data_IF_906715830980
#
_entry.id   IF_906715830980
#
_cell.length_a   1.000
_cell.length_b   1.000
_cell.length_c   1.000
_cell.angle_alpha   90.00
_cell.angle_beta   90.00
_cell.angle_gamma   90.00
#
_symmetry.space_group_name_H-M   'P 1'
#
loop_
_entity.id
_entity.type
_entity.pdbx_description
1 polymer ?
#
# COMPACT_ATOMS: atom_id res chain seq x y z
N UNK A 1 69.90 61.74 1.31
CA UNK A 1 69.95 60.34 1.17
C UNK A 1 68.39 59.99 2.24
N UNK A 2 68.52 61.13 3.82
CA UNK A 2 67.37 60.35 4.70
C UNK A 2 65.76 60.69 4.48
N UNK A 3 65.89 61.34 3.48
CA UNK A 3 64.26 61.82 3.21
C UNK A 3 63.68 60.51 2.04
N UNK A 4 64.12 59.57 1.41
CA UNK A 4 63.69 58.47 0.12
C UNK A 4 63.35 57.28 1.19
N UNK A 5 64.50 57.09 2.13
CA UNK A 5 63.80 56.06 3.15
C UNK A 5 62.71 56.13 3.98
N UNK A 6 62.97 57.28 4.60
CA UNK A 6 61.36 57.75 4.94
C UNK A 6 59.55 57.73 4.32
N UNK A 7 60.00 57.72 3.39
CA UNK A 7 58.54 58.16 2.33
C UNK A 7 58.72 56.29 1.96
N UNK A 8 59.15 55.96 1.76
CA UNK A 8 59.28 54.60 1.39
C UNK A 8 58.82 53.51 2.45
N UNK A 9 59.16 53.59 3.99
CA UNK A 9 58.49 53.19 5.05
C UNK A 9 57.24 53.35 5.48
N UNK A 10 56.76 54.80 5.02
CA UNK A 10 55.73 55.46 5.02
C UNK A 10 54.33 55.02 4.28
N UNK A 11 54.95 54.61 2.98
CA UNK A 11 54.21 53.91 1.84
C UNK A 11 53.91 52.60 1.83
N UNK A 12 54.64 52.03 3.14
CA UNK A 12 55.21 50.55 3.42
C UNK A 12 53.50 50.46 4.48
N UNK A 13 53.49 51.11 5.46
CA UNK A 13 52.88 50.94 6.08
C UNK A 13 51.43 51.33 5.84
N UNK A 14 51.33 51.83 5.17
CA UNK A 14 49.64 52.09 4.82
C UNK A 14 49.05 50.81 3.51
N UNK A 15 50.08 49.98 2.84
CA UNK A 15 50.69 49.06 2.36
C UNK A 15 49.82 47.52 3.02
N UNK A 16 50.84 47.87 4.01
CA UNK A 16 50.58 46.85 5.24
C UNK A 16 48.93 47.14 5.61
N UNK A 17 48.98 48.33 6.44
CA UNK A 17 47.40 48.19 6.70
C UNK A 17 46.32 48.46 6.40
N UNK A 18 46.31 48.63 4.78
CA UNK A 18 45.33 48.30 3.76
C UNK A 18 45.38 46.65 4.11
N UNK A 19 46.58 45.80 3.70
CA UNK A 19 46.41 44.22 3.68
C UNK A 19 45.66 43.66 5.21
N UNK A 20 46.31 44.19 5.94
CA UNK A 20 45.58 43.77 7.15
C UNK A 20 43.83 44.70 7.40
N UNK A 21 43.20 45.48 6.67
CA UNK A 21 42.31 45.42 6.97
C UNK A 21 41.11 44.48 5.95
N UNK A 22 41.74 44.46 4.63
CA UNK A 22 41.54 43.60 3.69
C UNK A 22 41.07 41.97 4.10
N UNK A 23 42.24 41.82 5.01
CA UNK A 23 41.99 40.65 5.84
C UNK A 23 41.18 40.17 6.45
N UNK A 24 40.75 41.79 7.82
CA UNK A 24 39.37 41.79 8.75
C UNK A 24 38.56 41.30 7.79
N UNK A 25 38.22 42.23 6.68
CA UNK A 25 37.02 42.14 5.72
C UNK A 25 36.71 40.82 5.51
N UNK A 26 37.65 39.86 4.80
CA UNK A 26 37.73 38.63 4.34
C UNK A 26 37.01 37.72 5.47
N UNK A 27 37.47 37.88 6.76
CA UNK A 27 37.25 37.18 7.96
C UNK A 27 35.99 37.48 8.69
N UNK A 28 35.79 38.80 7.93
CA UNK A 28 34.38 38.94 8.87
C UNK A 28 33.15 38.63 7.96
N UNK A 29 32.93 38.94 6.42
CA UNK A 29 32.23 38.13 5.56
C UNK A 29 32.33 36.51 5.19
N UNK A 30 33.65 36.22 6.02
CA UNK A 30 33.26 34.72 5.96
C UNK A 30 32.57 34.48 6.89
N UNK A 31 33.03 34.57 8.33
CA UNK A 31 32.16 34.87 9.87
C UNK A 31 30.36 35.26 9.39
N UNK A 32 30.29 36.40 8.45
CA UNK A 32 28.83 36.57 7.62
C UNK A 32 28.20 35.23 7.30
N UNK A 33 29.04 35.09 5.71
CA UNK A 33 28.42 33.96 5.51
C UNK A 33 28.22 32.47 6.21
N UNK A 34 29.31 31.90 7.07
CA UNK A 34 29.00 30.48 7.79
C UNK A 34 27.65 31.04 9.22
N UNK A 35 27.64 32.05 9.53
CA UNK A 35 26.37 32.37 10.85
C UNK A 35 25.29 32.58 9.78
N UNK A 36 24.83 32.99 8.89
CA UNK A 36 23.67 33.75 8.56
C UNK A 36 23.51 33.27 7.17
N UNK A 37 24.27 32.76 6.54
CA UNK A 37 23.75 32.16 4.99
C UNK A 37 23.95 30.91 5.27
N UNK A 38 24.81 29.79 5.60
CA UNK A 38 25.20 28.84 5.71
C UNK A 38 24.29 28.19 7.19
N UNK A 39 22.75 27.50 6.72
CA UNK A 39 21.76 27.08 7.68
C UNK A 39 22.72 25.55 8.02
N UNK A 40 23.44 24.91 7.23
CA UNK A 40 24.06 23.70 7.53
C UNK A 40 24.86 23.06 8.59
N UNK A 41 25.64 24.58 9.10
CA UNK A 41 25.87 24.79 10.14
C UNK A 41 25.61 24.38 11.94
N UNK A 42 24.51 24.90 11.43
CA UNK A 42 23.52 25.37 13.01
C UNK A 42 22.50 24.07 13.03
N UNK A 43 22.03 23.36 11.55
CA UNK A 43 21.39 22.10 11.92
C UNK A 43 22.46 21.10 12.38
N UNK A 44 23.95 20.99 12.02
CA UNK A 44 24.69 20.54 12.70
C UNK A 44 25.21 20.47 14.01
N UNK A 45 25.06 21.93 14.33
CA UNK A 45 25.16 22.30 15.61
C UNK A 45 24.17 21.45 16.83
N UNK A 46 22.71 22.05 16.05
CA UNK A 46 21.61 21.37 16.72
C UNK A 46 21.53 19.99 16.94
N UNK A 47 22.02 19.37 16.03
CA UNK A 47 21.92 17.81 15.54
C UNK A 47 23.29 17.27 16.87
N UNK A 48 24.48 17.54 17.14
CA UNK A 48 25.41 17.50 18.28
C UNK A 48 24.65 17.57 19.32
N UNK A 49 24.07 19.01 19.49
CA UNK A 49 23.68 18.83 20.75
C UNK A 49 22.39 18.02 21.42
N UNK A 50 21.53 17.81 20.41
CA UNK A 50 19.82 17.43 20.57
C UNK A 50 20.05 16.17 19.40
N UNK A 51 19.23 14.96 19.97
CA UNK A 51 18.57 13.89 19.79
C UNK A 51 17.49 13.98 19.25
N UNK A 52 17.37 14.15 18.06
CA UNK A 52 15.23 13.77 18.08
C UNK A 52 15.25 12.35 17.71
N UNK A 53 14.61 11.94 18.37
CA UNK A 53 14.08 10.31 18.60
C UNK A 53 12.84 10.82 17.80
N UNK A 54 12.06 9.77 16.72
CA UNK A 54 10.86 9.77 16.06
C UNK A 54 9.94 8.39 17.30
N UNK A 55 8.78 9.07 17.78
CA UNK A 55 7.82 8.50 18.39
C UNK A 55 7.06 8.16 17.68
N UNK A 56 6.48 6.92 17.15
CA UNK A 56 5.81 6.01 16.26
C UNK A 56 4.40 6.27 17.27
N UNK A 57 3.46 6.66 16.55
CA UNK A 57 2.22 6.54 16.56
C UNK A 57 1.54 5.14 16.49
N UNK A 58 0.60 4.43 17.25
CA UNK A 58 -0.32 3.27 17.32
C UNK A 58 -1.31 3.59 15.84
N UNK A 59 -0.83 2.29 14.98
CA UNK A 59 -1.62 2.37 14.23
C UNK A 59 -3.66 1.97 14.31
N UNK A 60 -4.35 2.88 13.32
CA UNK A 60 -5.72 2.64 14.02
C UNK A 60 -6.04 0.85 13.75
N UNK A 61 -6.91 0.58 14.40
CA UNK A 61 -7.36 -1.02 14.36
C UNK A 61 -8.57 -1.50 13.04
N UNK A 62 -8.88 -2.40 12.63
CA UNK A 62 -10.10 -2.88 12.36
C UNK A 62 -10.77 -3.51 12.80
N UNK A 63 -12.03 -3.31 12.32
CA UNK A 63 -13.40 -3.59 13.30
C UNK A 63 -14.13 -4.15 12.02
N UNK A 64 -14.88 -5.40 12.29
CA UNK A 64 -15.96 -6.08 11.54
C UNK A 64 -17.41 -4.83 11.38
N UNK A 65 -18.37 -5.46 10.18
CA UNK A 65 -19.41 -4.36 10.89
C UNK A 65 -20.35 -4.60 12.20
N UNK A 66 -19.83 -5.87 12.49
CA UNK A 66 -20.80 -6.32 14.26
C UNK A 66 -19.77 -5.75 15.37
N UNK A 67 -18.77 -5.14 15.52
CA UNK A 67 -17.67 -4.34 16.24
C UNK A 67 -16.54 -5.93 16.50
N UNK A 68 -16.48 -6.50 15.48
CA UNK A 68 -15.51 -8.04 16.33
C UNK A 68 -13.83 -7.59 15.65
N UNK A 69 -12.80 -7.10 16.56
CA UNK A 69 -11.83 -6.95 16.00
C UNK A 69 -10.99 -7.72 15.09
N UNK A 70 -10.33 -7.88 14.15
CA UNK A 70 -9.90 -7.86 13.23
C UNK A 70 -8.33 -7.56 12.65
N UNK A 71 -7.79 -6.69 12.89
CA UNK A 71 -6.93 -5.58 13.17
C UNK A 71 -6.19 -5.30 14.23
N UNK A 72 -5.39 -5.41 15.40
CA UNK A 72 -4.86 -5.03 15.57
C UNK A 72 -2.84 -4.46 15.99
N UNK A 73 -2.71 -4.32 16.99
CA UNK A 73 -1.10 -4.03 17.05
C UNK A 73 -1.09 -4.53 18.84
N UNK A 74 0.45 -5.68 18.04
CA UNK A 74 0.78 -5.90 18.76
C UNK A 74 2.46 -5.05 19.37
N UNK A 75 2.71 -4.54 20.43
CA UNK A 75 4.73 -3.94 20.81
C UNK A 75 5.55 -5.22 20.20
N UNK A 76 6.38 -4.62 19.38
CA UNK A 76 7.25 -4.98 18.77
C UNK A 76 8.76 -4.26 19.46
N UNK A 77 10.00 -4.45 18.92
CA UNK A 77 11.26 -3.74 19.39
C UNK A 77 12.23 -3.64 18.20
N UNK A 78 12.54 -2.44 17.71
CA UNK A 78 13.35 -2.35 16.88
C UNK A 78 14.85 -2.15 17.16
N UNK A 79 16.12 -3.08 17.05
CA UNK A 79 17.47 -2.66 17.68
C UNK A 79 17.71 -1.44 16.43
N UNK A 80 18.15 -0.47 16.81
CA UNK A 80 18.70 0.82 16.12
C UNK A 80 20.29 0.91 16.72
N UNK A 81 21.08 1.69 15.64
CA UNK A 81 22.32 1.74 15.95
C UNK A 81 22.98 3.28 15.64
N UNK A 82 23.75 4.26 16.44
CA UNK A 82 24.13 5.16 15.72
C UNK A 82 25.91 4.66 15.87
N UNK A 83 26.31 4.62 14.72
CA UNK A 83 27.50 4.16 13.78
C UNK A 83 29.15 5.10 14.63
N UNK A 84 28.51 6.54 14.75
CA UNK A 84 29.60 7.01 15.32
C UNK A 84 29.88 6.63 17.30
N UNK A 85 28.93 6.23 17.51
CA UNK A 85 28.79 5.93 19.30
C UNK A 85 29.07 4.40 19.70
N UNK A 86 29.31 3.51 18.32
CA UNK A 86 30.06 2.31 18.33
C UNK A 86 31.25 2.60 18.70
N UNK A 87 31.47 1.56 20.03
CA UNK A 87 33.01 1.00 20.78
C UNK A 87 33.31 0.23 20.27
N UNK A 88 34.75 -0.71 20.56
CA UNK A 88 35.06 -2.14 20.57
C UNK A 88 33.72 -2.64 21.24
N UNK A 89 33.53 -4.33 21.34
CA UNK A 89 32.35 -4.81 22.45
C UNK A 89 32.09 -6.20 21.14
N UNK A 90 31.95 -7.40 22.46
CA UNK A 90 32.25 -8.40 22.24
C UNK A 90 30.78 -9.13 20.83
N UNK A 91 31.09 -8.92 19.87
CA UNK A 91 30.41 -9.02 18.40
C UNK A 91 29.88 -10.83 18.61
N UNK A 92 30.60 -11.76 18.97
CA UNK A 92 29.69 -12.77 19.07
C UNK A 92 29.01 -12.67 20.27
N UNK A 93 28.73 -12.30 21.47
CA UNK A 93 28.05 -12.46 22.20
C UNK A 93 27.10 -11.60 21.80
N UNK A 94 27.21 -10.27 20.76
CA UNK A 94 25.64 -9.39 20.68
C UNK A 94 25.04 -10.41 19.56
N UNK A 95 25.88 -11.18 18.50
CA UNK A 95 25.32 -11.96 17.62
C UNK A 95 24.29 -13.01 18.53
N UNK A 96 25.25 -13.88 19.11
CA UNK A 96 24.84 -14.81 20.20
C UNK A 96 23.19 -14.41 20.26
N UNK A 97 23.31 -13.35 20.91
CA UNK A 97 21.65 -12.39 21.36
C UNK A 97 20.76 -12.33 20.59
N UNK A 98 21.19 -12.00 19.30
CA UNK A 98 20.38 -11.45 18.35
C UNK A 98 19.71 -12.52 17.85
N UNK A 99 20.45 -14.09 17.56
CA UNK A 99 20.54 -15.36 16.87
C UNK A 99 20.73 -15.21 15.58
N UNK A 100 21.64 -14.00 15.50
CA UNK A 100 22.57 -14.02 13.74
C UNK A 100 23.93 -14.64 14.17
N UNK A 101 24.48 -14.54 12.46
CA UNK A 101 26.25 -15.11 12.38
C UNK A 101 26.77 -13.75 12.35
N UNK A 102 28.06 -14.00 12.23
CA UNK A 102 29.16 -13.13 12.26
C UNK A 102 28.86 -12.82 11.07
N UNK A 103 28.72 -13.92 9.65
CA UNK A 103 28.73 -12.81 8.36
C UNK A 103 27.19 -12.17 8.37
N UNK A 104 26.15 -12.26 9.12
CA UNK A 104 25.47 -11.88 8.81
C UNK A 104 25.16 -10.23 9.13
N UNK A 105 26.15 -10.17 10.86
CA UNK A 105 26.20 -8.73 11.49
C UNK A 105 26.79 -7.97 10.38
N UNK A 106 28.02 -8.40 9.97
CA UNK A 106 29.31 -7.63 9.09
C UNK A 106 28.27 -7.38 7.53
N UNK A 107 27.84 -8.04 7.25
CA UNK A 107 27.13 -7.83 5.96
C UNK A 107 25.78 -6.15 6.45
N UNK A 108 25.49 -6.81 7.41
CA UNK A 108 23.98 -5.52 8.06
C UNK A 108 24.79 -4.09 7.95
N UNK A 109 26.09 -4.06 8.69
CA UNK A 109 26.67 -2.93 9.21
C UNK A 109 26.90 -2.83 7.45
N UNK A 110 27.75 -3.14 6.14
CA UNK A 110 27.65 -2.96 4.88
C UNK A 110 26.79 -2.64 4.13
N UNK A 111 25.65 -2.91 4.53
CA UNK A 111 24.49 -2.68 4.02
C UNK A 111 23.94 -1.28 4.32
N UNK A 112 23.78 -0.97 5.87
CA UNK A 112 23.51 0.15 6.21
C UNK A 112 24.95 1.26 5.92
N UNK A 113 26.09 0.83 5.80
CA UNK A 113 26.95 1.88 5.08
C UNK A 113 26.59 2.11 3.43
N UNK A 114 26.28 1.81 2.90
CA UNK A 114 26.11 1.78 1.74
C UNK A 114 24.95 2.88 1.21
N UNK A 115 25.72 4.04 0.82
CA UNK A 115 24.72 4.98 0.17
C UNK A 115 23.95 4.62 -1.03
N UNK A 116 23.91 3.18 -2.13
CA UNK A 116 23.16 3.23 -2.92
C UNK A 116 21.99 2.56 -2.13
N UNK A 117 21.88 1.86 -1.49
CA UNK A 117 21.06 0.77 -0.03
C UNK A 117 20.49 1.68 0.48
N UNK A 118 21.02 2.50 1.33
CA UNK A 118 20.58 3.40 2.09
C UNK A 118 21.21 5.17 1.72
N UNK A 119 20.22 6.35 0.91
CA UNK A 119 20.34 7.60 0.70
C UNK A 119 20.78 8.25 1.64
N UNK A 120 20.30 8.08 2.71
CA UNK A 120 20.17 8.76 3.74
C UNK A 120 20.88 8.22 5.23
N UNK A 121 22.06 7.38 4.73
CA UNK A 121 23.26 7.13 5.67
C UNK A 121 23.89 8.62 5.93
N UNK A 122 24.08 8.63 7.61
CA UNK A 122 24.81 9.67 8.52
C UNK A 122 25.44 8.17 9.42
N UNK A 123 26.45 8.39 9.60
CA UNK A 123 27.09 8.63 10.90
C UNK A 123 26.27 9.24 12.29
N UNK A 124 25.96 9.75 12.51
CA UNK A 124 25.25 10.62 13.90
C UNK A 124 24.00 10.13 13.60
N UNK A 125 23.05 9.79 12.74
CA UNK A 125 21.54 9.51 13.13
C UNK A 125 21.68 7.97 12.77
N UNK A 126 20.57 7.90 13.77
CA UNK A 126 19.89 6.74 14.09
C UNK A 126 19.96 5.38 13.24
N UNK A 127 20.39 4.30 12.92
CA UNK A 127 20.09 3.56 11.79
C UNK A 127 19.93 2.14 12.37
N UNK A 128 18.18 1.45 11.41
CA UNK A 128 17.45 0.38 11.83
C UNK A 128 19.23 -1.01 11.18
N UNK A 129 19.25 -1.39 12.53
CA UNK A 129 20.23 -2.70 12.46
C UNK A 129 19.32 -4.15 12.12
N UNK A 130 18.53 -4.21 13.06
CA UNK A 130 17.60 -5.33 13.22
C UNK A 130 16.12 -4.35 13.36
N UNK A 131 15.09 -5.18 12.72
CA UNK A 131 13.25 -4.97 12.98
C UNK A 131 13.17 -6.26 14.19
N UNK A 132 11.71 -5.39 14.36
CA UNK A 132 10.39 -6.75 14.73
C UNK A 132 11.08 -7.93 15.81
N UNK A 133 12.04 -7.38 17.13
CA UNK A 133 12.32 -8.55 17.89
C UNK A 133 11.24 -8.66 18.91
N UNK A 134 10.89 -9.56 19.16
CA UNK A 134 9.63 -10.08 20.13
C UNK A 134 10.10 -9.53 21.57
N UNK A 135 8.85 -9.21 22.61
CA UNK A 135 9.57 -9.18 24.16
C UNK A 135 10.41 -9.67 24.56
N UNK A 136 10.50 -11.23 24.21
CA UNK A 136 11.69 -11.68 24.84
C UNK A 136 12.60 -11.50 24.35
N UNK A 137 13.02 -11.46 23.24
CA UNK A 137 14.31 -11.51 22.46
C UNK A 137 14.48 -9.49 22.76
N UNK A 138 13.45 -9.18 23.09
CA UNK A 138 14.01 -7.87 23.13
C UNK A 138 14.41 -7.36 25.22
N UNK A 139 13.90 -8.03 26.10
CA UNK A 139 14.42 -8.18 27.57
C UNK A 139 15.56 -9.04 27.78
N UNK A 140 16.05 -10.28 26.57
CA UNK A 140 17.35 -10.65 27.08
C UNK A 140 18.67 -9.21 26.26
N UNK A 141 18.18 -8.87 24.93
CA UNK A 141 19.05 -7.91 24.56
C UNK A 141 19.05 -6.56 25.29
N UNK A 142 18.14 -6.35 26.09
CA UNK A 142 18.31 -4.70 27.31
C UNK A 142 19.03 -5.00 28.52
N UNK A 143 18.45 -6.46 29.00
CA UNK A 143 19.72 -6.63 30.08
C UNK A 143 21.19 -6.64 30.01
N UNK A 144 21.89 -6.94 28.49
CA UNK A 144 22.78 -6.73 28.20
C UNK A 144 23.06 -5.69 27.63
N UNK A 145 22.33 -4.58 27.23
CA UNK A 145 22.62 -3.30 26.03
C UNK A 145 23.76 -2.20 26.73
N UNK A 146 23.95 -2.36 27.84
CA UNK A 146 25.12 -2.00 28.20
C UNK A 146 26.12 -2.12 27.60
N UNK A 147 26.52 -3.69 27.76
CA UNK A 147 28.17 -4.17 27.06
C UNK A 147 27.94 -4.07 25.43
N UNK A 148 26.99 -2.91 24.90
CA UNK A 148 27.10 -2.88 23.29
C UNK A 148 26.46 -1.22 23.01
N UNK A 149 27.81 -0.56 22.94
CA UNK A 149 27.71 0.95 22.99
C UNK A 149 27.36 1.13 21.68
N UNK A 150 26.54 2.45 21.15
CA UNK A 150 25.67 2.57 20.25
C UNK A 150 24.64 1.92 19.59
N UNK A 151 24.53 0.67 20.72
CA UNK A 151 23.15 0.28 19.69
C UNK A 151 22.08 0.80 21.26
N UNK A 152 20.70 0.85 20.84
CA UNK A 152 19.33 1.14 21.44
C UNK A 152 17.74 0.05 20.64
N UNK A 153 17.56 0.27 21.79
CA UNK A 153 16.23 -0.54 21.49
C UNK A 153 15.11 0.88 21.19
N UNK A 154 14.40 0.57 19.74
CA UNK A 154 13.28 1.69 19.80
C UNK A 154 11.87 0.68 19.75
N UNK A 155 11.05 1.17 20.75
CA UNK A 155 9.63 0.77 20.65
C UNK A 155 8.89 0.69 19.29
N UNK A 156 7.99 -0.18 18.98
CA UNK A 156 7.53 -0.17 17.35
C UNK A 156 5.82 -0.79 17.86
N UNK A 157 5.14 -0.78 17.17
CA UNK A 157 3.80 -1.76 17.20
C UNK A 157 4.08 -2.28 15.24
N UNK A 158 3.67 -4.10 15.56
CA UNK A 158 3.71 -4.67 14.50
C UNK A 158 1.78 -5.11 14.39
N UNK A 159 1.48 -5.17 13.13
CA UNK A 159 -0.09 -5.73 12.73
C UNK A 159 -0.06 -6.90 12.80
N UNK A 160 -1.36 -7.56 13.62
CA UNK A 160 -1.61 -8.89 13.54
C UNK A 160 -3.33 -9.10 13.45
N UNK A 161 -3.20 -9.96 12.83
CA UNK A 161 -4.86 -10.11 12.48
C UNK A 161 -5.61 -11.38 13.82
N UNK A 162 -6.26 -10.89 13.71
CA UNK A 162 -6.86 -12.15 14.86
C UNK A 162 -7.48 -13.39 14.10
N UNK A 163 -8.30 -13.23 12.57
CA UNK A 163 -8.55 -14.25 11.75
C UNK A 163 -7.59 -14.95 10.62
N UNK A 164 -7.73 -16.14 10.08
CA UNK A 164 -6.24 -16.54 9.43
C UNK A 164 -7.41 -16.40 7.80
N UNK A 165 -7.66 -15.31 8.04
CA UNK A 165 -9.26 -14.96 6.71
C UNK A 165 -9.34 -13.78 6.54
N UNK A 166 -9.52 -13.48 4.93
CA UNK A 166 -10.12 -12.17 4.34
C UNK A 166 -8.69 -11.07 4.17
N UNK A 167 -7.57 -12.34 4.16
CA UNK A 167 -6.27 -11.54 3.90
C UNK A 167 -6.18 -10.50 2.30
N UNK A 168 -7.02 -10.72 1.67
CA UNK A 168 -7.11 -9.78 0.12
C UNK A 168 -8.13 -8.48 0.34
N UNK A 169 -8.70 -8.67 1.51
CA UNK A 169 -9.49 -7.57 1.87
C UNK A 169 -8.98 -6.66 2.41
N UNK A 170 -8.24 -6.91 3.67
CA UNK A 170 -7.64 -6.44 5.11
C UNK A 170 -6.65 -6.10 4.37
N UNK A 171 -5.84 -6.80 3.71
CA UNK A 171 -4.63 -6.32 2.87
C UNK A 171 -3.33 -6.61 4.31
N UNK A 172 -2.17 -6.07 3.55
CA UNK A 172 -1.00 -6.15 4.78
C UNK A 172 -0.16 -4.81 4.24
N UNK A 173 0.83 -4.77 5.51
CA UNK A 173 1.63 -3.65 5.84
C UNK A 173 3.30 -4.00 5.54
N UNK A 174 3.93 -3.07 4.67
CA UNK A 174 5.30 -3.47 4.19
C UNK A 174 6.62 -2.09 4.51
N UNK A 175 7.42 -2.78 4.18
CA UNK A 175 8.88 -1.57 4.58
C UNK A 175 8.70 -1.00 3.28
N UNK A 176 8.73 0.84 3.55
CA UNK A 176 8.50 1.65 2.35
C UNK A 176 9.90 1.51 1.67
N UNK A 177 9.14 1.84 0.18
CA UNK A 177 10.68 1.70 -0.67
C UNK A 177 10.86 3.73 -1.21
N UNK A 178 11.89 3.48 -1.65
CA UNK A 178 12.99 4.36 -2.57
C UNK A 178 11.27 5.74 -2.90
N UNK A 179 10.74 4.93 -3.98
CA UNK A 179 9.51 5.95 -4.29
C UNK A 179 8.26 6.16 -3.36
N UNK A 180 8.23 5.67 -2.55
CA UNK A 180 7.16 5.53 -1.19
C UNK A 180 7.66 7.02 -0.52
N UNK A 181 9.48 7.06 -0.40
CA UNK A 181 9.41 8.35 0.04
C UNK A 181 9.59 9.59 -0.31
N UNK A 182 10.58 9.43 -1.70
CA UNK A 182 10.01 10.39 -2.77
C UNK A 182 8.80 11.51 -2.64
N UNK A 183 7.33 10.68 -2.57
CA UNK A 183 6.13 10.78 -3.01
C UNK A 183 5.55 11.48 -1.46
N UNK A 184 6.25 11.20 -0.39
CA UNK A 184 5.40 11.53 0.82
C UNK A 184 6.41 11.82 2.06
N UNK A 185 6.58 12.95 2.17
CA UNK A 185 7.36 13.29 3.48
C UNK A 185 7.44 12.52 4.31
N UNK A 186 6.21 12.51 4.83
CA UNK A 186 6.01 11.74 6.31
C UNK A 186 7.03 10.53 6.39
N UNK A 187 7.27 9.84 5.37
CA UNK A 187 8.44 8.74 5.37
C UNK A 187 9.23 8.70 5.51
N UNK A 188 10.07 7.92 6.00
CA UNK A 188 11.75 8.05 6.29
C UNK A 188 11.85 6.11 6.00
N UNK A 189 13.19 5.83 6.05
CA UNK A 189 13.69 4.71 5.90
C UNK A 189 13.66 3.51 7.19
N UNK A 190 13.04 2.69 6.77
CA UNK A 190 12.41 1.66 7.58
C UNK A 190 10.70 2.07 8.45
N UNK A 191 10.56 2.93 7.86
CA UNK A 191 8.98 2.99 8.17
C UNK A 191 8.01 1.76 7.47
N UNK A 192 6.75 1.67 7.90
CA UNK A 192 5.77 0.82 7.13
C UNK A 192 4.69 1.65 6.88
N UNK A 193 4.20 1.27 5.50
CA UNK A 193 2.93 1.66 4.65
C UNK A 193 2.25 0.19 4.31
N UNK A 194 1.29 0.78 4.15
CA UNK A 194 0.13 -0.34 3.39
C UNK A 194 0.13 -0.81 2.27
N UNK A 195 0.36 -1.72 2.13
CA UNK A 195 0.54 -2.45 0.11
C UNK A 195 -0.55 -2.99 -0.40
N UNK A 196 -1.66 -3.23 0.22
CA UNK A 196 -2.91 -3.82 -0.31
C UNK A 196 -4.27 -3.35 0.09
N UNK A 197 -4.91 -3.93 -0.39
CA UNK A 197 -6.46 -4.28 0.88
C UNK A 197 -6.57 -2.55 1.07
N UNK A 198 -7.69 -2.61 2.62
CA UNK A 198 -7.83 -1.75 3.35
C UNK A 198 -6.93 -0.89 3.94
N UNK A 199 -5.94 -1.71 4.10
CA UNK A 199 -4.15 -0.87 4.80
C UNK A 199 -3.86 -0.28 3.84
N UNK A 200 -4.03 -0.49 2.62
CA UNK A 200 -3.55 0.31 1.49
C UNK A 200 -3.89 1.45 1.29
N UNK A 201 -5.66 1.46 0.99
CA UNK A 201 -6.58 2.82 0.65
C UNK A 201 -6.88 3.44 1.71
N UNK A 202 -6.89 2.89 3.06
CA UNK A 202 -6.95 3.82 4.11
C UNK A 202 -5.82 3.95 4.88
N UNK A 203 -4.75 4.36 4.70
CA UNK A 203 -3.23 4.34 5.04
C UNK A 203 -3.08 5.72 5.28
N UNK A 204 -3.59 6.87 5.34
CA UNK A 204 -3.68 8.11 5.57
C UNK A 204 -4.36 8.28 7.00
N UNK A 205 -5.23 7.60 7.22
CA UNK A 205 -6.20 7.33 8.17
C UNK A 205 -5.46 6.69 9.34
N UNK A 206 -4.98 5.51 9.05
CA UNK A 206 -4.58 4.22 9.75
C UNK A 206 -3.02 4.53 10.06
N UNK A 207 -2.76 5.25 9.94
CA UNK A 207 -1.02 5.63 10.40
C UNK A 207 -1.26 6.39 11.42
N UNK A 208 -1.54 7.28 11.65
CA UNK A 208 -1.41 8.27 12.64
C UNK A 208 -0.80 9.70 12.10
N UNK A 209 -0.06 9.99 13.05
CA UNK A 209 0.77 11.49 13.27
C UNK A 209 1.75 11.14 13.57
N UNK A 210 3.27 10.83 13.42
CA UNK A 210 4.16 10.81 14.32
C UNK A 210 4.73 11.95 15.20
N UNK A 211 5.13 11.44 16.26
CA UNK A 211 5.68 12.27 17.74
C UNK A 211 7.42 12.83 17.08
N UNK A 212 8.09 13.84 18.36
CA UNK A 212 8.87 14.02 18.34
C UNK A 212 9.54 14.13 19.87
N UNK A 213 10.34 13.39 20.09
CA UNK A 213 11.16 13.34 21.50
C UNK A 213 12.24 13.94 21.44
N UNK A 214 12.56 15.48 21.79
CA UNK A 214 13.83 15.93 21.70
C UNK A 214 15.06 15.81 22.97
N UNK A 215 16.34 14.80 22.88
CA UNK A 215 16.83 14.33 23.93
C UNK A 215 18.31 15.10 23.69
N UNK A 216 18.85 15.82 25.06
CA UNK A 216 20.03 16.81 25.05
C UNK A 216 21.20 15.54 25.07
N UNK A 217 22.41 15.53 24.00
CA UNK A 217 23.38 14.87 24.37
C UNK A 217 25.04 15.74 24.60
N UNK A 218 25.64 15.50 25.33
CA UNK A 218 26.90 15.90 26.15
C UNK A 218 27.74 15.86 24.60
N UNK A 219 28.93 16.48 24.57
CA UNK A 219 29.93 16.31 23.84
C UNK A 219 30.19 15.02 23.09
N UNK A 220 30.09 14.24 24.39
CA UNK A 220 30.64 12.45 23.75
C UNK A 220 29.97 11.89 23.16
N UNK A 221 28.34 12.15 23.20
CA UNK A 221 26.81 11.43 22.72
C UNK A 221 26.17 10.79 23.45
N UNK A 222 26.56 11.20 25.15
CA UNK A 222 25.84 10.34 25.78
C UNK A 222 24.09 10.98 26.18
N UNK A 223 23.39 10.69 26.23
CA UNK A 223 21.61 11.26 26.67
C UNK A 223 22.23 11.90 28.07
N UNK A 224 21.71 13.04 28.16
CA UNK A 224 21.62 13.77 29.62
C UNK A 224 19.75 13.92 29.91
N UNK A 225 19.11 13.51 29.07
CA UNK A 225 17.92 13.80 29.70
C UNK A 225 17.05 14.65 28.49
N UNK A 226 15.53 15.48 28.71
CA UNK A 226 14.82 16.02 27.60
C UNK A 226 15.13 16.87 27.97
N UNK A 227 15.05 17.65 26.72
CA UNK A 227 15.20 18.69 26.63
C UNK A 227 14.15 20.04 27.12
N UNK A 228 14.54 20.83 27.42
CA UNK A 228 13.63 21.70 28.55
C UNK A 228 12.36 20.82 28.93
N UNK A 229 12.98 19.88 29.95
CA UNK A 229 11.97 18.86 30.31
C UNK A 229 11.37 18.40 29.46
N UNK A 230 11.38 18.42 28.46
CA UNK A 230 10.32 17.92 27.45
C UNK A 230 9.15 18.98 26.96
N UNK A 231 8.95 20.12 27.17
CA UNK A 231 8.22 21.57 26.66
C UNK A 231 8.65 21.26 24.77
N UNK A 232 9.22 20.59 24.30
CA UNK A 232 9.12 21.13 22.65
C UNK A 232 8.95 19.42 22.24
N UNK A 233 8.28 18.68 23.25
CA UNK A 233 8.19 16.97 22.58
C UNK A 233 7.28 18.01 21.94
N UNK A 234 7.06 16.66 20.85
CA UNK A 234 5.43 16.79 20.00
C UNK A 234 4.89 15.56 20.43
N UNK A 235 3.91 14.45 20.83
CA UNK A 235 3.49 13.40 21.45
C UNK A 235 2.99 12.85 19.76
N UNK A 236 2.92 11.86 19.53
CA UNK A 236 2.14 10.98 18.46
C UNK A 236 0.97 10.88 18.78
N UNK A 237 0.37 10.95 17.39
CA UNK A 237 -1.24 10.89 17.40
C UNK A 237 -1.52 9.17 16.66
N UNK A 238 -2.37 8.38 17.31
CA UNK A 238 -2.66 7.42 17.27
C UNK A 238 -3.56 7.51 15.73
N UNK A 239 -3.23 6.63 14.75
CA UNK A 239 -4.50 6.71 13.73
C UNK A 239 -5.87 5.89 13.83
N UNK A 240 -6.77 6.68 13.22
CA UNK A 240 -8.12 6.45 13.48
C UNK A 240 -8.33 4.68 13.11
N UNK A 241 -9.04 4.56 13.62
CA UNK A 241 -9.91 2.87 13.96
C UNK A 241 -11.17 2.67 12.65
N UNK A 242 -11.16 1.53 11.97
CA UNK A 242 -11.85 2.01 11.43
C UNK A 242 -12.86 0.79 11.37
N UNK A 243 -14.19 0.74 10.94
CA UNK A 243 -15.25 -0.37 10.89
C UNK A 243 -15.74 -0.59 9.46
N UNK A 244 -15.32 -1.59 9.07
CA UNK A 244 -15.66 -2.14 7.64
C UNK A 244 -17.27 -2.76 7.48
N UNK A 245 -17.65 -2.54 6.19
CA UNK A 245 -19.01 -3.52 6.18
C UNK A 245 -19.15 -5.07 6.03
N UNK A 246 -17.71 -5.37 6.10
CA UNK A 246 -17.15 -7.07 5.87
C UNK A 246 -17.94 -7.68 7.08
N UNK A 247 -18.84 -8.62 7.21
CA UNK A 247 -19.05 -9.76 8.28
C UNK A 247 -18.05 -10.91 8.24
N UNK A 248 -17.71 -10.93 9.36
CA UNK A 248 -16.20 -11.95 9.38
C UNK A 248 -16.49 -13.12 9.55
N UNK A 249 -17.97 -13.67 10.45
CA UNK A 249 -17.97 -14.92 9.78
C UNK A 249 -18.77 -15.64 8.59
N UNK A 250 -19.35 -14.62 7.94
CA UNK A 250 -19.90 -14.84 6.77
C UNK A 250 -18.76 -14.85 5.43
N UNK A 251 -18.07 -13.83 5.57
CA UNK A 251 -16.66 -14.11 5.18
C UNK A 251 -15.37 -15.79 5.20
N UNK A 252 -15.72 -16.04 6.90
CA UNK A 252 -14.75 -17.36 7.03
C UNK A 252 -15.65 -18.74 6.27
N UNK A 253 -16.96 -18.42 6.28
CA UNK A 253 -17.93 -19.19 5.83
C UNK A 253 -17.53 -19.64 4.38
N UNK A 254 -17.50 -18.16 3.51
CA UNK A 254 -17.01 -18.52 2.11
C UNK A 254 -15.96 -18.80 1.74
N UNK A 255 -14.92 -18.79 2.33
CA UNK A 255 -13.48 -18.94 2.30
C UNK A 255 -13.61 -20.97 2.69
N UNK A 256 -14.00 -20.89 3.37
CA UNK A 256 -14.41 -22.54 3.86
C UNK A 256 -15.26 -23.18 2.56
N UNK A 257 -16.39 -22.40 1.75
CA UNK A 257 -16.94 -22.66 0.64
C UNK A 257 -16.00 -23.09 -0.79
N UNK A 258 -14.80 -21.93 -0.68
CA UNK A 258 -14.34 -21.84 -1.80
C UNK A 258 -13.09 -22.59 -1.73
N UNK A 259 -12.51 -23.45 -0.60
CA UNK A 259 -11.57 -24.51 -0.52
C UNK A 259 -11.43 -25.19 -1.63
N UNK A 260 -10.60 -25.26 -2.16
CA UNK A 260 -10.05 -26.54 -3.09
C UNK A 260 -10.48 -25.64 -4.67
N UNK A 261 -10.95 -24.72 -4.42
CA UNK A 261 -11.60 -24.22 -6.08
C UNK A 261 -11.00 -22.92 -6.17
N UNK A 262 -11.25 -23.10 -7.68
CA UNK A 262 -10.80 -21.03 -8.03
C UNK A 262 -11.25 -20.11 -8.42
N UNK A 263 -11.82 -19.33 -7.65
CA UNK A 263 -12.99 -17.95 -7.98
C UNK A 263 -12.56 -17.07 -6.76
N UNK A 264 -14.19 -16.71 -7.19
CA UNK A 264 -14.26 -15.75 -6.00
C UNK A 264 -16.19 -15.58 -5.43
N UNK A 265 -16.10 -15.49 -4.27
CA UNK A 265 -17.87 -14.78 -4.26
C UNK A 265 -17.83 -13.53 -3.58
N UNK A 266 -18.73 -12.81 -4.05
CA UNK A 266 -19.12 -11.61 -3.39
C UNK A 266 -20.54 -11.23 -2.71
N UNK A 267 -20.83 -10.70 -1.46
CA UNK A 267 -21.93 -10.41 -1.45
C UNK A 267 -22.36 -9.09 -1.32
N UNK A 268 -23.07 -8.38 -1.34
CA UNK A 268 -23.93 -7.31 -1.19
C UNK A 268 -25.12 -7.34 -0.80
N UNK A 269 -24.84 -6.09 -0.06
CA UNK A 269 -26.47 -5.36 0.80
C UNK A 269 -27.40 -4.61 -0.39
N UNK A 270 -28.62 -4.57 -0.94
CA UNK A 270 -28.63 -3.82 -1.90
C UNK A 270 -29.10 -2.55 -2.16
N UNK A 271 -29.39 -2.60 -0.76
CA UNK A 271 -30.27 -1.04 -0.23
C UNK A 271 -28.64 -0.08 0.12
N UNK A 272 -28.06 -0.76 0.78
CA UNK A 272 -26.59 0.32 0.93
C UNK A 272 -25.43 0.28 -0.02
N UNK A 273 -25.40 -0.99 -0.73
CA UNK A 273 -24.12 -1.33 -1.48
C UNK A 273 -22.90 -1.91 -0.33
N UNK A 274 -23.16 -1.73 0.52
CA UNK A 274 -22.28 -2.46 1.36
C UNK A 274 -21.76 -3.97 1.01
N UNK A 275 -20.26 -4.34 1.31
CA UNK A 275 -19.90 -5.18 0.53
C UNK A 275 -19.84 -6.21 1.86
N UNK A 276 -20.82 -7.33 1.88
CA UNK A 276 -20.61 -7.69 3.23
C UNK A 276 -19.87 -9.05 3.67
N UNK A 277 -19.65 -9.90 2.38
CA UNK A 277 -17.78 -10.30 2.28
C UNK A 277 -17.56 -10.41 0.96
N UNK A 278 -16.06 -10.43 0.54
CA UNK A 278 -15.23 -10.18 -0.55
C UNK A 278 -14.10 -11.57 -0.35
N UNK A 279 -14.84 -12.95 -1.23
CA UNK A 279 -13.64 -14.25 -0.98
C UNK A 279 -12.83 -14.35 -2.41
N UNK A 280 -11.66 -14.25 -1.67
CA UNK A 280 -10.82 -14.38 -3.33
C UNK A 280 -10.50 -15.85 -3.10
N UNK A 281 -10.33 -16.93 -4.61
CA UNK A 281 -9.30 -18.39 -4.15
C UNK A 281 -8.85 -18.86 -5.04
N UNK A 282 -7.52 -19.35 -4.34
CA UNK A 282 -6.86 -19.51 -3.43
C UNK A 282 -6.84 -18.36 -2.27
N UNK A 283 -6.87 -18.35 -1.54
CA UNK A 283 -6.57 -17.37 -0.16
C UNK A 283 -5.48 -17.70 0.59
N UNK A 284 -4.66 -16.84 1.75
CA UNK A 284 -3.99 -17.37 2.44
C UNK A 284 -3.87 -16.80 3.35
N UNK A 285 -3.50 -16.86 5.04
CA UNK A 285 -3.50 -16.85 6.48
C UNK A 285 -2.60 -15.04 6.03
N UNK A 286 -3.43 -14.36 6.33
CA UNK A 286 -3.01 -13.02 6.45
C UNK A 286 -1.46 -12.53 7.22
N UNK A 287 -1.46 -13.40 8.55
CA UNK A 287 -0.23 -13.36 9.38
C UNK A 287 1.19 -13.85 9.08
N UNK A 288 0.77 -14.78 7.96
CA UNK A 288 2.09 -15.49 7.03
C UNK A 288 2.62 -13.68 6.39
N UNK A 289 2.66 -12.83 6.53
CA UNK A 289 2.93 -11.71 5.87
C UNK A 289 3.41 -10.95 6.90
N UNK A 290 3.65 -10.81 8.00
CA UNK A 290 3.76 -10.24 9.41
C UNK A 290 5.33 -11.01 9.73
N UNK A 291 6.32 -9.43 10.33
CA UNK A 291 7.57 -10.45 10.83
C UNK A 291 8.40 -10.31 9.62
N UNK A 292 10.04 -10.83 10.15
CA UNK A 292 10.74 -11.02 9.31
C UNK A 292 10.80 -12.25 8.43
N UNK A 293 9.81 -12.95 8.30
CA UNK A 293 9.65 -13.93 7.56
C UNK A 293 8.49 -13.31 6.13
N UNK A 294 8.33 -12.27 6.44
CA UNK A 294 7.20 -11.48 5.07
C UNK A 294 7.67 -11.33 3.85
N UNK A 295 8.91 -10.97 3.43
CA UNK A 295 9.93 -11.18 2.38
C UNK A 295 9.69 -12.63 1.69
N UNK A 296 10.27 -13.54 2.71
CA UNK A 296 10.30 -15.10 1.63
C UNK A 296 9.07 -15.47 1.70
N UNK A 297 7.85 -15.13 2.45
CA UNK A 297 6.37 -15.73 2.46
C UNK A 297 5.96 -14.82 1.42
N UNK A 298 5.49 -13.64 0.90
CA UNK A 298 5.58 -12.79 -0.01
C UNK A 298 6.19 -13.90 -1.77
N UNK A 299 7.16 -13.85 -1.48
CA UNK A 299 7.84 -14.12 -2.82
C UNK A 299 7.33 -15.56 -3.10
N UNK A 300 7.09 -16.82 -2.15
CA UNK A 300 6.59 -17.75 -2.67
C UNK A 300 5.10 -17.73 -3.24
N UNK A 301 4.01 -16.96 -2.05
CA UNK A 301 2.94 -16.58 -2.86
C UNK A 301 2.88 -16.13 -4.44
N UNK A 302 3.80 -15.46 -4.71
CA UNK A 302 4.16 -14.07 -6.21
C UNK A 302 4.39 -15.40 -7.30
N UNK A 303 4.82 -16.99 -6.41
CA UNK A 303 5.49 -17.74 -7.21
C UNK A 303 4.53 -18.98 -7.63
N UNK A 304 3.79 -18.88 -6.38
CA UNK A 304 2.27 -19.95 -6.64
C UNK A 304 1.76 -19.72 -7.90
N UNK A 305 1.54 -20.71 -8.65
CA UNK A 305 0.48 -21.26 -10.25
C UNK A 305 -0.50 -20.38 -9.75
N UNK A 306 -1.47 -21.02 -8.87
CA UNK A 306 -2.56 -20.61 -8.54
C UNK A 306 -3.09 -19.69 -8.04
N UNK A 307 -2.18 -18.55 -7.97
CA UNK A 307 -1.95 -16.82 -7.80
C UNK A 307 -3.02 -16.03 -6.44
N UNK A 308 -2.59 -16.62 -5.36
CA UNK A 308 -3.19 -16.27 -4.09
C UNK A 308 -2.98 -15.03 -4.16
N UNK A 309 -2.38 -14.11 -4.15
CA UNK A 309 -2.34 -12.94 -4.13
C UNK A 309 -3.28 -12.17 -4.83
N UNK A 310 -3.83 -12.76 -6.25
CA UNK A 310 -4.64 -12.17 -7.14
C UNK A 310 -6.60 -11.80 -6.95
N UNK A 311 -6.41 -10.93 -6.21
CA UNK A 311 -7.76 -10.66 -6.18
C UNK A 311 -8.82 -10.82 -6.81
N UNK A 312 -9.74 -12.45 -7.02
CA UNK A 312 -10.50 -12.01 -8.23
C UNK A 312 -11.52 -11.48 -8.54
N UNK A 313 -12.56 -11.19 -7.39
CA UNK A 313 -13.50 -10.46 -7.37
C UNK A 313 -13.35 -8.93 -7.94
N UNK A 314 -12.18 -8.33 -7.81
CA UNK A 314 -11.97 -7.28 -8.59
C UNK A 314 -11.17 -7.55 -9.93
N UNK A 315 -10.23 -8.28 -10.03
CA UNK A 315 -9.31 -8.17 -11.12
C UNK A 315 -10.06 -8.72 -11.85
N UNK A 316 -10.58 -10.13 -12.34
CA UNK A 316 -10.67 -11.09 -12.74
C UNK A 316 -11.47 -10.60 -13.80
N UNK A 317 -11.53 -10.78 -14.86
CA UNK A 317 -12.51 -10.52 -16.44
C UNK A 317 -13.19 -12.26 -17.01
N UNK A 318 -14.01 -12.40 -16.32
CA UNK A 318 -14.66 -13.62 -17.25
C UNK A 318 -15.57 -13.68 -18.10
N UNK A 319 -16.08 -14.13 -19.30
CA UNK A 319 -16.98 -14.37 -19.90
C UNK A 319 -18.11 -14.28 -18.85
N UNK A 320 -19.12 -13.76 -18.70
CA UNK A 320 -20.22 -14.18 -17.45
C UNK A 320 -21.08 -15.65 -18.26
N UNK A 321 -21.37 -15.45 -19.37
CA UNK A 321 -22.51 -16.99 -19.71
C UNK A 321 -23.80 -16.50 -19.40
N UNK A 322 -24.58 -18.09 -19.31
CA UNK A 322 -25.99 -17.50 -18.88
C UNK A 322 -26.03 -16.98 -18.03
N UNK A 323 -25.63 -16.29 -16.92
CA UNK A 323 -25.76 -15.31 -15.89
C UNK A 323 -26.01 -14.19 -16.35
N UNK A 324 -25.72 -14.08 -18.04
CA UNK A 324 -26.10 -12.50 -18.62
C UNK A 324 -27.49 -12.19 -19.01
N UNK A 325 -28.00 -13.79 -18.95
CA UNK A 325 -29.33 -13.73 -19.74
C UNK A 325 -30.82 -12.75 -19.04
N UNK A 326 -30.81 -13.16 -17.68
CA UNK A 326 -31.92 -11.76 -17.23
C UNK A 326 -31.31 -10.35 -17.55
N UNK A 327 -30.38 -10.10 -17.55
CA UNK A 327 -29.83 -8.62 -18.14
C UNK A 327 -30.07 -8.35 -19.65
N UNK A 328 -30.01 -9.44 -20.19
CA UNK A 328 -30.30 -8.76 -21.91
C UNK A 328 -31.93 -8.97 -21.62
N UNK A 329 -32.88 -9.96 -21.05
CA UNK A 329 -33.92 -9.95 -21.26
C UNK A 329 -34.91 -8.64 -20.59
N UNK A 330 -34.24 -8.21 -19.83
CA UNK A 330 -34.83 -6.83 -19.02
C UNK A 330 -34.56 -5.64 -19.96
N UNK A 331 -33.44 -5.58 -21.36
CA UNK A 331 -33.09 -4.42 -21.65
C UNK A 331 -33.94 -4.91 -23.10
N UNK A 332 -34.24 -6.14 -23.56
CA UNK A 332 -35.33 -6.11 -24.40
C UNK A 332 -36.58 -5.78 -24.43
N UNK A 333 -36.58 -6.10 -22.89
CA UNK A 333 -38.42 -5.53 -22.42
C UNK A 333 -38.27 -3.97 -22.22
N UNK A 334 -36.84 -3.68 -22.06
CA UNK A 334 -37.17 -2.15 -21.41
C UNK A 334 -37.43 -1.46 -22.63
N UNK A 335 -36.60 -1.88 -24.14
CA UNK A 335 -36.27 -1.60 -25.50
C UNK A 335 -37.88 -1.76 -26.33
N UNK A 336 -38.59 -2.43 -25.53
CA UNK A 336 -40.34 -3.26 -26.26
C UNK A 336 -39.82 -3.71 -27.88
N UNK A 337 -38.64 -4.57 -27.44
CA UNK A 337 -38.10 -5.51 -28.54
C UNK A 337 -38.64 -6.95 -28.40
N UNK A 338 -39.04 -7.59 -26.99
CA UNK A 338 -40.00 -8.60 -26.80
C UNK A 338 -40.87 -7.70 -25.48
N UNK A 339 -41.96 -8.80 -25.60
CA UNK A 339 -43.28 -8.93 -24.58
C UNK A 339 -42.95 -9.79 -23.73
N UNK A 340 -43.28 -10.09 -22.45
CA UNK A 340 -42.89 -11.39 -21.69
C UNK A 340 -43.40 -12.55 -22.50
N UNK A 341 -44.31 -12.47 -23.57
CA UNK A 341 -45.31 -13.06 -24.77
C UNK A 341 -44.61 -13.41 -25.56
N UNK A 342 -43.72 -12.94 -25.49
CA UNK A 342 -42.77 -13.08 -27.51
C UNK A 342 -42.06 -14.66 -27.04
N UNK A 343 -42.22 -15.29 -27.83
CA UNK A 343 -41.76 -16.52 -28.31
C UNK A 343 -40.91 -16.71 -29.46
N UNK A 344 -39.63 -17.43 -29.29
CA UNK A 344 -38.44 -17.56 -30.04
C UNK A 344 -38.52 -18.81 -30.55
N UNK A 345 -38.68 -19.78 -31.72
CA UNK A 345 -38.23 -20.85 -31.91
C UNK A 345 -36.63 -21.09 -31.62
N UNK A 346 -36.14 -22.54 -31.39
CA UNK A 346 -35.15 -22.96 -30.91
C UNK A 346 -34.92 -24.68 -31.65
N UNK A 347 -34.44 -24.55 -33.03
CA UNK A 347 -34.09 -25.88 -33.39
C UNK A 347 -32.87 -26.17 -32.82
N UNK A 348 -32.28 -26.40 -31.53
CA UNK A 348 -30.76 -26.66 -30.98
C UNK A 348 -30.01 -25.48 -31.07
N UNK A 349 -30.71 -24.81 -31.04
CA UNK A 349 -29.60 -23.22 -31.27
C UNK A 349 -30.33 -22.45 -32.10
N UNK A 350 -29.36 -21.38 -32.48
CA UNK A 350 -29.85 -20.42 -33.01
C UNK A 350 -29.58 -20.13 -34.22
N UNK A 351 -30.53 -20.60 -35.44
CA UNK A 351 -30.99 -20.59 -36.91
C UNK A 351 -30.08 -19.82 -37.34
N UNK A 352 -30.21 -18.87 -37.55
CA UNK A 352 -29.40 -17.39 -38.45
C UNK A 352 -27.85 -17.85 -38.56
N UNK A 353 -27.48 -18.11 -37.53
CA UNK A 353 -25.89 -18.95 -37.60
C UNK A 353 -26.14 -20.62 -37.27
N UNK A 354 -26.32 -21.23 -38.23
CA UNK A 354 -26.07 -22.49 -38.59
C UNK A 354 -26.47 -23.07 -37.11
N UNK A 355 -27.34 -22.77 -36.26
CA UNK A 355 -27.62 -23.63 -34.68
C UNK A 355 -26.19 -23.20 -33.37
N UNK A 356 -25.73 -21.97 -33.84
CA UNK A 356 -24.47 -21.77 -33.29
C UNK A 356 -24.57 -20.05 -32.77
N UNK A 357 -24.87 -20.07 -31.40
CA UNK A 357 -24.67 -21.35 -29.99
C UNK A 357 -25.71 -22.27 -30.19
N UNK A 358 -25.07 -23.52 -30.00
CA UNK A 358 -26.17 -24.80 -29.66
C UNK A 358 -26.65 -24.54 -28.37
N UNK A 359 -27.97 -25.39 -28.45
CA UNK A 359 -29.14 -25.43 -27.36
C UNK A 359 -29.09 -26.70 -27.22
N UNK A 360 -29.28 -27.16 -25.64
CA UNK A 360 -29.87 -28.47 -25.15
C UNK A 360 -31.15 -28.76 -25.73
N UNK A 361 -32.11 -29.75 -25.11
CA UNK A 361 -33.05 -30.15 -25.99
C UNK A 361 -34.23 -29.58 -24.84
N UNK A 362 -35.16 -28.87 -25.35
CA UNK A 362 -36.24 -27.73 -24.56
C UNK A 362 -37.17 -27.79 -25.17
N UNK A 363 -38.53 -27.73 -24.94
CA UNK A 363 -39.79 -27.42 -25.24
C UNK A 363 -39.48 -26.44 -26.41
N UNK A 364 -40.22 -26.12 -27.52
CA UNK A 364 -40.21 -24.62 -28.28
C UNK A 364 -41.41 -24.71 -29.14
N UNK A 365 -41.87 -23.21 -29.81
CA UNK A 365 -41.03 -22.03 -28.78
C UNK A 365 -41.45 -21.85 -27.63
N UNK A 366 -40.57 -20.85 -27.12
CA UNK A 366 -40.78 -20.41 -25.25
C UNK A 366 -40.93 -19.48 -25.40
N UNK A 367 -41.53 -18.35 -23.96
CA UNK A 367 -41.94 -17.09 -23.85
C UNK A 367 -40.48 -16.78 -23.33
N UNK A 368 -40.28 -15.77 -22.15
CA UNK A 368 -39.08 -15.22 -22.02
C UNK A 368 -38.62 -15.66 -20.40
N UNK A 369 -40.27 -15.84 -19.70
CA UNK A 369 -39.51 -16.95 -18.37
C UNK A 369 -39.13 -18.57 -18.80
N UNK A 370 -39.59 -18.99 -19.97
CA UNK A 370 -39.46 -20.19 -19.87
C UNK A 370 -38.13 -20.63 -20.78
N UNK A 371 -37.58 -19.49 -21.61
CA UNK A 371 -35.91 -19.40 -21.88
C UNK A 371 -35.54 -19.02 -21.14
N UNK A 372 -35.68 -18.27 -19.86
CA UNK A 372 -34.58 -18.12 -18.47
C UNK A 372 -34.64 -19.42 -18.03
N UNK A 373 -35.37 -19.87 -17.75
CA UNK A 373 -35.45 -21.05 -16.92
C UNK A 373 -35.17 -22.45 -17.56
N UNK A 374 -35.16 -23.13 -19.14
CA UNK A 374 -34.03 -23.62 -19.40
C UNK A 374 -33.04 -23.25 -20.10
N UNK A 375 -32.71 -21.78 -19.91
CA UNK A 375 -31.62 -21.60 -20.44
C UNK A 375 -31.20 -21.18 -21.74
N UNK A 376 -32.38 -21.25 -22.42
CA UNK A 376 -32.48 -21.21 -24.25
C UNK A 376 -31.35 -20.34 -24.41
N UNK A 377 -30.14 -21.42 -25.71
CA UNK A 377 -28.92 -20.48 -25.95
C UNK A 377 -29.91 -19.98 -27.38
N UNK A 378 -30.88 -19.48 -28.07
CA UNK A 378 -31.63 -19.29 -29.71
C UNK A 378 -31.89 -17.97 -29.07
N UNK A 379 -32.62 -18.02 -27.90
CA UNK A 379 -33.81 -16.90 -27.62
C UNK A 379 -33.36 -15.53 -27.39
N UNK A 380 -32.11 -15.45 -26.39
CA UNK A 380 -31.56 -14.53 -26.43
C UNK A 380 -30.67 -13.98 -27.34
N UNK A 381 -29.78 -14.73 -28.17
CA UNK A 381 -29.29 -13.60 -29.54
C UNK A 381 -30.63 -14.00 -30.63
N UNK A 382 -31.52 -14.16 -30.55
CA UNK A 382 -32.91 -13.67 -31.21
C UNK A 382 -33.34 -12.14 -30.96
N UNK A 383 -33.54 -12.36 -29.60
CA UNK A 383 -33.79 -10.35 -28.97
C UNK A 383 -32.67 -9.81 -29.32
N UNK A 384 -31.35 -9.89 -29.57
CA UNK A 384 -30.53 -8.78 -29.56
C UNK A 384 -30.67 -8.89 -30.99
N UNK A 385 -30.59 -10.12 -32.47
CA UNK A 385 -30.92 -9.66 -33.48
C UNK A 385 -32.14 -8.81 -34.09
N UNK A 386 -33.36 -9.24 -33.06
CA UNK A 386 -34.36 -8.13 -33.58
C UNK A 386 -33.83 -6.75 -32.93
N UNK A 387 -33.32 -6.60 -32.00
CA UNK A 387 -32.71 -5.45 -31.38
C UNK A 387 -31.86 -4.32 -32.74
N UNK A 388 -30.88 -5.10 -32.61
CA UNK A 388 -29.63 -4.58 -33.37
C UNK A 388 -30.06 -4.25 -34.99
N UNK A 389 -30.97 -5.03 -35.36
CA UNK A 389 -31.40 -4.84 -36.70
C UNK A 389 -32.78 -4.05 -37.32
N UNK A 390 -33.05 -4.03 -35.98
CA UNK A 390 -34.75 -2.53 -36.47
C UNK A 390 -34.77 -1.76 -36.79
N UNK A 391 -34.63 -1.09 -38.01
CA UNK A 391 -34.46 -0.07 -38.71
C UNK A 391 -35.53 0.82 -38.19
N UNK A 392 -36.56 0.52 -37.84
CA UNK A 392 -38.14 0.98 -37.34
C UNK A 392 -37.70 2.03 -36.09
N UNK A 393 -36.76 1.35 -35.48
CA UNK A 393 -36.29 1.46 -33.83
C UNK A 393 -34.95 2.50 -33.69
N UNK A 394 -33.94 1.91 -34.88
CA UNK A 394 -32.85 2.87 -34.61
C UNK A 394 -32.22 2.48 -36.28
N UNK A 395 -31.85 3.65 -36.34
CA UNK A 395 -31.39 4.70 -38.24
C UNK A 395 -30.87 3.11 -38.05
N UNK A 396 -29.28 3.28 -37.77
CA UNK A 396 -28.40 2.61 -37.69
C UNK A 396 -28.11 0.59 -36.80
N UNK A 397 -27.06 0.14 -37.20
CA UNK A 397 -26.98 -0.93 -36.40
C UNK A 397 -25.71 -0.12 -35.24
N UNK A 398 -25.18 0.71 -35.28
CA UNK A 398 -24.43 0.88 -34.72
C UNK A 398 -25.06 1.90 -33.52
N UNK A 399 -26.16 3.22 -33.86
CA UNK A 399 -27.07 3.62 -32.60
C UNK A 399 -27.67 2.72 -31.72
N UNK A 400 -28.32 1.45 -32.61
CA UNK A 400 -28.38 0.09 -31.59
C UNK A 400 -28.03 -0.59 -30.55
N UNK A 401 -26.41 -0.83 -31.34
CA UNK A 401 -25.57 -1.15 -30.45
C UNK A 401 -25.21 -0.18 -29.02
N UNK A 402 -24.80 1.11 -29.60
CA UNK A 402 -24.54 1.85 -28.47
C UNK A 402 -25.90 1.88 -27.44
N UNK A 403 -27.03 1.69 -27.37
CA UNK A 403 -27.94 1.92 -26.84
C UNK A 403 -28.17 1.13 -25.82
N UNK A 404 -28.02 -0.26 -26.53
CA UNK A 404 -27.57 -1.42 -25.71
C UNK A 404 -26.36 -1.43 -24.97
N UNK A 405 -25.72 -1.13 -25.18
CA UNK A 405 -24.38 -0.74 -24.11
C UNK A 405 -24.80 0.40 -23.06
N UNK A 406 -25.23 1.46 -23.46
CA UNK A 406 -26.12 2.17 -22.70
C UNK A 406 -26.53 1.73 -21.24
N UNK A 407 -27.20 0.96 -21.61
CA UNK A 407 -28.28 -0.23 -20.74
C UNK A 407 -27.34 -0.43 -19.93
N UNK A 408 -26.65 -1.57 -20.52
CA UNK A 408 -25.44 -2.29 -19.62
C UNK A 408 -24.05 -1.40 -19.02
N UNK A 409 -23.91 -0.32 -19.12
CA UNK A 409 -23.60 0.72 -18.58
C UNK A 409 -24.13 1.11 -17.10
N UNK A 410 -25.21 1.91 -17.69
CA UNK A 410 -26.18 2.03 -16.35
C UNK A 410 -26.89 1.35 -15.34
N UNK A 411 -26.04 -0.25 -15.77
CA UNK A 411 -26.46 -1.32 -14.86
C UNK A 411 -25.00 -1.72 -14.18
N UNK A 412 -23.82 -1.14 -14.15
CA UNK A 412 -22.94 -1.16 -13.72
C UNK A 412 -21.55 -1.81 -14.32
N UNK A 413 -21.56 -2.22 -15.56
CA UNK A 413 -20.73 -2.92 -16.74
C UNK A 413 -20.19 -1.86 -17.48
N UNK A 414 -19.36 -2.60 -17.53
CA UNK A 414 -18.05 -2.26 -18.50
C UNK A 414 -17.06 -0.68 -17.75
N UNK A 415 -17.57 -0.12 -16.55
CA UNK A 415 -16.54 0.92 -15.71
C UNK A 415 -16.23 0.49 -14.45
N UNK A 416 -15.21 1.03 -13.71
CA UNK A 416 -15.03 0.72 -12.18
C UNK A 416 -15.95 1.74 -11.35
N UNK A 417 -16.86 0.27 -10.45
CA UNK A 417 -17.94 1.35 -9.38
C UNK A 417 -16.99 2.01 -8.05
N UNK A 418 -15.90 2.04 -8.38
CA UNK A 418 -15.52 2.98 -6.93
C UNK A 418 -15.10 1.82 -5.59
N UNK A 419 -15.19 0.88 -5.66
CA UNK A 419 -14.76 0.01 -4.61
C UNK A 419 -13.74 0.46 -3.78
N UNK A 420 -13.62 0.84 -2.74
CA UNK A 420 -12.56 1.36 -1.66
C UNK A 420 -11.42 0.64 -1.55
N UNK A 421 -11.19 -0.80 -2.64
CA UNK A 421 -10.14 -1.95 -2.77
C UNK A 421 -9.42 -1.42 -3.63
N UNK A 422 -7.88 -1.26 -3.66
CA UNK A 422 -7.18 -1.46 -4.56
C UNK A 422 -7.13 -2.17 -5.98
N UNK A 423 -6.94 -1.49 -7.15
CA UNK A 423 -7.00 -2.79 -8.22
C UNK A 423 -8.22 -2.84 -8.80
N UNK A 424 -9.40 -2.57 -8.88
CA UNK A 424 -10.30 -2.61 -9.63
C UNK A 424 -10.15 -2.17 -10.69
N UNK A 425 -10.71 -3.57 -11.48
CA UNK A 425 -10.98 -3.17 -13.07
C UNK A 425 -12.48 -3.10 -13.63
N UNK A 426 -12.16 -2.38 -14.57
CA UNK A 426 -13.40 -2.13 -14.90
C UNK A 426 -14.32 -3.09 -16.12
N UNK A 427 -13.57 -3.83 -16.19
CA UNK A 427 -14.19 -5.20 -17.11
C UNK A 427 -13.87 -4.70 -18.44
N UNK A 428 -14.91 -5.53 -19.67
CA UNK A 428 -14.76 -4.67 -21.05
C UNK A 428 -16.06 -5.24 -21.84
N UNK A 429 -16.92 -4.13 -21.95
CA UNK A 429 -17.99 -3.89 -22.91
C UNK A 429 -17.65 -3.39 -23.96
N UNK A 430 -17.55 -3.94 -24.87
CA UNK A 430 -16.99 -3.32 -26.62
C UNK A 430 -18.13 -2.17 -26.85
N UNK A 431 -17.63 -1.93 -28.27
CA UNK A 431 -18.62 -0.46 -28.34
C UNK A 431 -18.90 -0.70 -30.05
N UNK A 432 -19.50 -0.16 -30.82
CA UNK A 432 -20.07 -0.37 -32.16
C UNK A 432 -18.64 -0.29 -32.81
N UNK A 433 -17.85 0.38 -32.70
CA UNK A 433 -16.53 0.76 -33.35
C UNK A 433 -15.40 -0.11 -33.77
N UNK A 434 -15.67 -1.29 -32.32
CA UNK A 434 -14.69 -2.45 -31.91
C UNK A 434 -15.02 -3.61 -32.61
N UNK A 435 -16.67 -3.18 -33.35
CA UNK A 435 -16.67 -4.54 -34.24
C UNK A 435 -16.55 -4.03 -35.88
N UNK A 436 -16.55 -2.77 -35.55
CA UNK A 436 -16.42 -2.24 -37.15
C UNK A 436 -14.71 -2.72 -38.02
N UNK A 437 -14.13 -2.94 -36.91
CA UNK A 437 -12.65 -4.29 -37.13
C UNK A 437 -12.74 -5.27 -37.92
N UNK A 438 -14.01 -5.97 -38.17
CA UNK A 438 -14.17 -7.61 -38.31
C UNK A 438 -15.33 -7.37 -39.48
#
# INVERSE_FOLDING_TARGET
MENKTQFELESRRFVLGGAVVALVLIFILRLFFLQVVESDYKAWADSNAFLKKTLYPSRGMMYDRTGRLLVYNQPAYDVMLVMREIQPFDTLDFCQILGITKEQFVKRIADIKNRKLNPGYSSYVPQLFMNQLSAQECGVLQEKLYKFPGFYIQNRTIRQYEYPNAALVLGNIGEVNRKDIENDPYYTQGDYSGRTGIEQSYETYLRGVKGVEILLRDAHGRIKGRYEEGKHDVPPESGKSLKLSIDMELQAYGEKLMKNKLGGIVMIEPETGEILCMVSSPTYDPSILIGRQRGKNYAALQKDPLKPLFNRPLMAQYPPGSTFKPTQGLIFLQEGVITPETTYTCAHGYTYRGGKPACHGHPSPLPLVGALATSCNSFFPWGLHDMIDSRKRYPTVQEAFDVWKEHLVSMGYGYKLGVDLPGEKRGFVPNSKFYDKF
#
